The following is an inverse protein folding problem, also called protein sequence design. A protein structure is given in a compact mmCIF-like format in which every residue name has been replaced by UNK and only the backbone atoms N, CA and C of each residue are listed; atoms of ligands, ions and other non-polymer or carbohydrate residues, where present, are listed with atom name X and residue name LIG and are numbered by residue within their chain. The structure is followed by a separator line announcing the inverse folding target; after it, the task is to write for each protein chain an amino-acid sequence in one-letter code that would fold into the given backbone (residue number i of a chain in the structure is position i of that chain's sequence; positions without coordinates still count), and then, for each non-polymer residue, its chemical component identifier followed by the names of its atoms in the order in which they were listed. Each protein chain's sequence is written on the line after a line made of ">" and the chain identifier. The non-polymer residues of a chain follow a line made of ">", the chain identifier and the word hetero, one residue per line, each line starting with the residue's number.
data_IF_317362657339
#
_entry.id   IF_317362657339
#
_cell.length_a   1.000
_cell.length_b   1.000
_cell.length_c   1.000
_cell.angle_alpha   90.00
_cell.angle_beta   90.00
_cell.angle_gamma   90.00
#
_symmetry.space_group_name_H-M   'P 1'
#
loop_
_entity.id
_entity.type
_entity.pdbx_description
1 polymer ?
#
# COMPACT_ATOMS: atom_id res chain seq x y z
N UNK A 1 -11.89 -4.05 5.85
CA UNK A 1 -10.45 -3.59 6.04
C UNK A 1 -10.34 -4.13 7.37
N UNK A 2 -8.85 -4.79 7.06
CA UNK A 2 -8.47 -5.58 7.91
C UNK A 2 -6.85 -4.50 8.17
N UNK A 3 -6.84 -4.37 9.64
CA UNK A 3 -4.93 -3.28 10.20
C UNK A 3 -4.71 -4.18 11.01
N UNK A 4 -3.04 -3.68 11.20
CA UNK A 4 -2.34 -4.45 11.97
C UNK A 4 -1.09 -3.66 11.99
N UNK A 5 -0.07 -4.02 13.02
CA UNK A 5 1.29 -3.36 12.99
C UNK A 5 2.27 -4.00 11.60
N UNK A 6 3.23 -3.46 11.07
CA UNK A 6 4.55 -3.43 10.29
C UNK A 6 5.70 -4.05 11.09
N UNK A 7 5.97 -4.94 10.83
CA UNK A 7 6.99 -5.84 11.61
C UNK A 7 8.11 -4.37 11.52
N UNK A 8 8.35 -3.81 11.01
CA UNK A 8 9.56 -2.35 10.85
C UNK A 8 8.89 -0.85 10.57
N UNK A 9 9.44 -0.21 11.67
CA UNK A 9 8.50 1.02 11.66
C UNK A 9 9.55 2.47 10.94
N UNK A 10 10.77 1.93 10.30
CA UNK A 10 11.70 3.21 9.79
C UNK A 10 11.04 3.03 8.01
N UNK A 11 10.18 2.79 7.72
CA UNK A 11 9.20 3.33 6.69
C UNK A 11 9.49 5.17 6.26
N UNK A 12 10.42 5.14 5.62
CA UNK A 12 9.93 6.75 4.99
C UNK A 12 9.03 7.01 4.44
N UNK A 13 8.59 6.69 3.39
CA UNK A 13 7.22 6.40 1.91
C UNK A 13 6.54 5.15 2.23
N UNK A 14 4.86 5.96 2.20
CA UNK A 14 4.02 4.71 2.37
C UNK A 14 4.11 3.80 0.52
N UNK A 15 4.10 2.66 1.39
CA UNK A 15 4.12 1.46 -0.54
C UNK A 15 2.75 1.18 -0.19
N UNK A 16 2.54 1.15 -0.91
CA UNK A 16 1.44 0.00 -1.97
C UNK A 16 1.34 -1.31 -2.64
N UNK A 17 1.17 -2.36 -2.00
CA UNK A 17 1.50 -3.52 -2.52
C UNK A 17 0.04 -4.31 -2.95
N UNK A 18 0.55 -4.94 -4.24
CA UNK A 18 -0.61 -5.90 -5.12
C UNK A 18 0.15 -7.21 -4.70
N UNK A 19 -1.57 -7.89 -3.55
CA UNK A 19 -0.96 -8.94 -2.71
C UNK A 19 -1.83 -10.13 -4.07
N UNK A 20 -2.83 -9.56 -4.74
CA UNK A 20 -3.84 -10.07 -5.77
C UNK A 20 -2.98 -10.46 -7.40
N UNK A 21 -1.61 -9.61 -7.09
CA UNK A 21 -1.08 -9.58 -8.40
C UNK A 21 -2.05 -8.13 -9.61
N UNK A 22 -3.40 -8.22 -9.53
CA UNK A 22 -4.04 -7.45 -10.39
C UNK A 22 -3.51 -5.89 -9.74
N UNK A 23 -2.82 -5.01 -10.85
CA UNK A 23 -1.94 -3.58 -10.54
C UNK A 23 -2.75 -3.16 -10.46
N UNK A 24 -4.04 -3.34 -11.46
CA UNK A 24 -4.81 -1.62 -11.83
C UNK A 24 -5.45 -1.59 -10.31
N UNK A 25 -5.94 -2.56 -9.34
CA UNK A 25 -6.09 -1.88 -7.80
C UNK A 25 -5.54 -1.53 -7.18
N UNK A 26 -4.35 -1.45 -6.86
CA UNK A 26 -3.05 -0.87 -6.30
C UNK A 26 -2.94 0.70 -7.07
N UNK A 27 -2.72 0.81 -7.77
CA UNK A 27 -2.77 1.81 -8.28
C UNK A 27 -4.04 2.58 -8.21
N UNK A 28 -4.85 2.37 -8.41
CA UNK A 28 -6.40 2.99 -7.90
C UNK A 28 -6.07 3.12 -6.06
N UNK A 29 -5.39 2.67 -5.49
CA UNK A 29 -5.36 2.76 -3.94
C UNK A 29 -4.32 3.95 -4.07
N UNK A 30 -3.27 4.12 -4.66
CA UNK A 30 -1.96 4.62 -4.73
C UNK A 30 -2.23 6.30 -5.48
N UNK A 31 -3.56 6.45 -6.34
CA UNK A 31 -3.70 7.34 -6.83
C UNK A 31 -4.80 8.14 -5.84
N UNK A 32 -5.40 7.82 -4.94
CA UNK A 32 -6.64 7.97 -4.06
C UNK A 32 -5.56 8.31 -2.80
N UNK A 33 -4.48 7.38 -2.49
CA UNK A 33 -3.81 8.38 -1.36
C UNK A 33 -2.90 9.34 -1.46
N UNK A 34 -2.44 10.34 -2.67
CA UNK A 34 -1.45 10.29 -3.26
C UNK A 34 -0.10 10.06 -3.54
N UNK A 35 -0.54 8.36 -3.06
CA UNK A 35 1.15 8.22 -3.52
C UNK A 35 1.66 7.88 -4.54
N UNK A 36 3.21 7.99 -4.62
CA UNK A 36 3.82 7.60 -6.45
C UNK A 36 3.50 6.33 -7.04
N UNK A 37 3.22 6.53 -7.81
CA UNK A 37 2.82 4.74 -8.51
C UNK A 37 4.26 4.23 -8.54
N UNK A 38 5.54 4.96 -8.05
CA UNK A 38 6.96 4.31 -8.02
C UNK A 38 6.71 3.59 -6.81
N UNK A 39 6.16 4.20 -5.37
CA UNK A 39 5.78 3.29 -4.53
C UNK A 39 4.68 2.37 -4.96
N UNK A 40 4.28 1.61 -5.49
CA UNK A 40 3.49 0.50 -6.11
C UNK A 40 4.36 -0.57 -5.92
N UNK A 41 4.18 -1.79 -5.71
CA UNK A 41 4.98 -3.29 -5.57
C UNK A 41 4.13 -3.86 -6.07
N UNK A 42 4.53 -5.51 -6.44
CA UNK A 42 3.94 -6.56 -6.50
C UNK A 42 4.55 -7.81 -6.33
N UNK A 43 3.85 -7.73 -4.90
CA UNK A 43 4.50 -8.87 -3.95
C UNK A 43 2.78 -10.08 -3.45
N UNK A 44 3.14 -10.81 -5.00
CA UNK A 44 1.67 -12.00 -4.75
C UNK A 44 2.34 -13.14 -3.81
N UNK A 45 0.96 -12.82 -3.03
CA UNK A 45 0.87 -13.83 -1.61
C UNK A 45 -0.42 -14.99 -1.92
N UNK A 46 -0.73 -15.77 -2.81
CA UNK A 46 -2.03 -16.36 -3.29
C UNK A 46 -2.48 -17.12 -1.99
N UNK A 47 -2.06 -17.12 -1.32
CA UNK A 47 -1.81 -17.94 0.30
C UNK A 47 -3.29 -16.85 0.78
N UNK A 48 -3.14 -15.12 0.94
CA UNK A 48 -3.67 -14.33 1.40
C UNK A 48 -5.06 -13.93 0.80
N UNK A 49 -6.33 -13.78 1.59
CA UNK A 49 -7.03 -13.53 0.43
C UNK A 49 -7.51 -11.71 0.47
N UNK A 50 -5.93 -10.99 0.16
CA UNK A 50 -6.29 -9.49 0.30
C UNK A 50 -5.42 -9.44 -1.10
N UNK A 51 -6.26 -8.49 -1.83
CA UNK A 51 -6.00 -7.76 -3.23
C UNK A 51 -5.09 -6.61 -3.14
N UNK A 52 -5.24 -5.43 -1.86
CA UNK A 52 -4.42 -4.70 -1.73
C UNK A 52 -3.83 -4.46 -1.03
N UNK A 53 -2.06 -3.84 0.32
CA UNK A 53 -2.20 -4.11 1.43
C UNK A 53 -1.42 -2.62 0.95
N UNK A 54 -1.59 -1.53 2.40
CA UNK A 54 -1.36 -0.36 2.19
C UNK A 54 -0.16 -0.02 3.45
N UNK A 55 0.86 -0.28 3.43
CA UNK A 55 1.79 0.13 4.19
C UNK A 55 2.38 1.57 4.51
N UNK A 56 1.70 2.25 5.87
CA UNK A 56 1.99 3.48 6.03
C UNK A 56 3.43 3.61 6.50
N UNK A 57 4.02 5.03 5.93
CA UNK A 57 5.33 5.34 6.37
C UNK A 57 5.49 6.61 7.09
N UNK A 58 6.47 6.98 6.87
CA UNK A 58 6.73 8.31 8.31
C UNK A 58 5.83 9.63 7.44
N UNK A 59 5.26 9.44 6.06
CA UNK A 59 5.14 10.92 5.09
C UNK A 59 3.45 10.56 5.32
N UNK A 60 2.95 9.58 6.21
CA UNK A 60 1.35 9.57 6.47
C UNK A 60 0.64 11.14 6.78
N UNK A 61 1.29 12.50 6.87
CA UNK A 61 0.73 13.65 6.93
C UNK A 61 0.70 13.99 5.45
N UNK A 62 1.09 13.43 4.50
CA UNK A 62 0.90 14.09 3.21
C UNK A 62 -0.22 13.07 2.36
N UNK A 63 -0.47 11.70 3.12
CA UNK A 63 -1.87 10.93 2.12
C UNK A 63 -2.78 11.97 2.50
N UNK A 64 -3.40 11.83 1.42
CA UNK A 64 -4.73 12.35 0.87
C UNK A 64 -5.97 11.56 1.69
N UNK A 65 -6.47 12.10 2.47
CA UNK A 65 -7.57 11.66 3.82
C UNK A 65 -9.02 11.88 3.87
N UNK A 66 -9.28 13.06 2.87
CA UNK A 66 -10.68 13.70 2.95
C UNK A 66 -11.09 13.69 1.91
#
# INVERSE_FOLDING_TARGET
>A
VETGNFETFDLQETIIISRSGVMDNAYRVANALGVSQANVIRESSPDFYLDVSVIIGHDFEKLNTD
#
